data_IF_111542535760
#
_entry.id   IF_111542535760
#
_cell.length_a   1.000
_cell.length_b   1.000
_cell.length_c   1.000
_cell.angle_alpha   90.00
_cell.angle_beta   90.00
_cell.angle_gamma   90.00
#
_symmetry.space_group_name_H-M   'P 1'
#
loop_
_entity.id
_entity.type
_entity.pdbx_description
1 polymer ?
#
# COMPACT_ATOMS: atom_id res chain seq x y z
N UNK A 1 -103.83 -71.90 32.68
CA UNK A 1 -103.17 -71.47 31.59
C UNK A 1 -102.66 -69.92 32.13
N UNK A 2 -101.91 -70.07 32.42
CA UNK A 2 -100.69 -68.53 32.65
C UNK A 2 -99.37 -68.98 33.03
N UNK A 3 -98.92 -70.17 32.80
CA UNK A 3 -97.41 -70.84 32.64
C UNK A 3 -96.74 -70.84 31.12
N UNK A 4 -97.36 -70.46 30.16
CA UNK A 4 -97.22 -71.08 28.71
C UNK A 4 -96.72 -69.18 28.00
N UNK A 5 -97.40 -68.88 28.52
CA UNK A 5 -97.23 -66.94 27.97
C UNK A 5 -95.80 -66.40 28.47
N UNK A 6 -95.94 -66.95 29.56
CA UNK A 6 -94.29 -66.86 29.72
C UNK A 6 -93.00 -66.78 29.35
N UNK A 7 -93.01 -68.36 29.14
CA UNK A 7 -92.18 -69.11 28.60
C UNK A 7 -92.08 -68.14 26.78
N UNK A 8 -92.94 -67.95 26.39
CA UNK A 8 -92.92 -67.61 24.98
C UNK A 8 -92.50 -65.70 24.49
N UNK A 9 -92.32 -65.14 25.91
CA UNK A 9 -92.06 -63.99 25.65
C UNK A 9 -90.27 -63.83 26.16
N UNK A 10 -89.87 -64.71 27.01
CA UNK A 10 -88.53 -65.22 27.09
C UNK A 10 -87.90 -65.34 25.62
N UNK A 11 -88.90 -66.45 25.02
CA UNK A 11 -87.97 -66.60 24.16
C UNK A 11 -88.31 -66.15 22.71
N UNK A 12 -88.69 -65.19 22.51
CA UNK A 12 -88.92 -63.83 21.46
C UNK A 12 -87.74 -62.80 21.98
N UNK A 13 -87.80 -62.51 23.64
CA UNK A 13 -86.30 -61.60 23.78
C UNK A 13 -84.93 -62.15 23.91
N UNK A 14 -84.88 -63.28 23.46
CA UNK A 14 -83.26 -63.84 22.80
C UNK A 14 -82.98 -63.63 21.68
N UNK A 15 -83.75 -63.54 20.74
CA UNK A 15 -83.79 -63.55 19.24
C UNK A 15 -83.21 -62.16 18.51
N UNK A 16 -83.63 -61.31 19.22
CA UNK A 16 -83.16 -59.86 19.29
C UNK A 16 -81.95 -59.29 19.53
N UNK A 17 -81.21 -60.25 20.20
CA UNK A 17 -79.68 -59.89 20.82
C UNK A 17 -78.68 -59.89 19.99
N UNK A 18 -79.03 -60.93 18.78
CA UNK A 18 -77.82 -61.68 18.00
C UNK A 18 -77.24 -60.43 16.35
N UNK A 19 -77.65 -59.77 16.54
CA UNK A 19 -77.65 -58.68 15.34
C UNK A 19 -76.80 -57.62 15.73
N UNK A 20 -75.31 -58.07 16.23
CA UNK A 20 -74.56 -57.09 16.44
C UNK A 20 -73.07 -57.51 15.07
N UNK A 21 -73.44 -56.55 14.13
CA UNK A 21 -72.76 -56.78 12.88
C UNK A 21 -71.63 -55.71 12.71
N UNK A 22 -70.22 -56.75 13.84
CA UNK A 22 -69.30 -55.93 13.84
C UNK A 22 -68.68 -55.58 12.40
N UNK A 23 -68.67 -53.96 11.97
CA UNK A 23 -68.45 -53.44 11.12
C UNK A 23 -66.91 -53.21 10.76
N UNK A 24 -66.18 -54.24 10.18
CA UNK A 24 -64.61 -54.55 9.93
C UNK A 24 -64.05 -53.17 10.24
N UNK A 25 -63.10 -52.85 11.03
CA UNK A 25 -62.31 -51.93 11.31
C UNK A 25 -61.81 -51.60 9.76
N UNK A 26 -61.33 -50.52 9.56
CA UNK A 26 -60.82 -49.97 8.04
C UNK A 26 -59.48 -50.57 8.07
N UNK A 27 -58.84 -51.60 7.32
CA UNK A 27 -57.66 -51.98 7.24
C UNK A 27 -57.04 -50.58 6.86
N UNK A 28 -56.16 -50.24 7.73
CA UNK A 28 -55.10 -49.24 7.54
C UNK A 28 -54.30 -49.33 6.39
N UNK A 29 -54.63 -49.59 5.28
CA UNK A 29 -54.14 -50.08 3.63
C UNK A 29 -53.32 -48.83 3.56
N UNK A 30 -51.93 -48.61 4.66
CA UNK A 30 -50.62 -47.80 4.01
C UNK A 30 -50.29 -48.45 2.99
N UNK A 31 -51.16 -47.15 1.61
CA UNK A 31 -50.93 -47.58 0.58
C UNK A 31 -49.21 -47.58 0.01
N UNK A 32 -48.81 -48.34 -0.24
CA UNK A 32 -47.49 -48.56 -0.24
C UNK A 32 -46.87 -47.81 -1.60
N UNK A 33 -46.44 -46.89 -1.72
CA UNK A 33 -46.38 -46.24 -2.61
C UNK A 33 -44.81 -46.84 -3.51
N UNK A 34 -44.89 -47.66 -4.92
CA UNK A 34 -44.30 -48.65 -5.03
C UNK A 34 -43.61 -47.77 -6.17
N UNK A 35 -42.95 -47.18 -6.10
CA UNK A 35 -41.70 -46.49 -7.44
C UNK A 35 -41.94 -47.92 -8.94
N UNK A 36 -42.10 -47.36 -9.95
CA UNK A 36 -41.87 -47.90 -10.91
C UNK A 36 -40.75 -48.07 -11.21
N UNK A 37 -40.12 -49.47 -11.87
CA UNK A 37 -38.87 -49.39 -12.31
C UNK A 37 -38.42 -48.65 -13.35
N UNK A 38 -39.05 -47.66 -14.11
CA UNK A 38 -39.22 -46.88 -14.98
C UNK A 38 -39.00 -45.48 -14.13
N UNK A 39 -39.80 -45.24 -13.50
CA UNK A 39 -39.11 -43.99 -12.33
C UNK A 39 -38.16 -44.45 -11.47
N UNK A 40 -37.58 -45.04 -11.15
CA UNK A 40 -36.47 -45.82 -10.48
C UNK A 40 -35.30 -45.50 -11.16
N UNK A 41 -35.12 -45.69 -12.51
CA UNK A 41 -33.78 -45.48 -13.35
C UNK A 41 -33.99 -44.01 -13.68
N UNK A 42 -34.74 -43.25 -13.35
CA UNK A 42 -34.94 -41.65 -13.38
C UNK A 42 -34.28 -40.79 -12.21
N UNK A 43 -34.75 -41.38 -10.80
CA UNK A 43 -34.12 -41.00 -10.01
C UNK A 43 -32.93 -41.37 -9.67
N UNK A 44 -32.22 -40.00 -9.70
CA UNK A 44 -30.85 -39.93 -8.73
C UNK A 44 -30.57 -39.55 -7.07
N UNK A 45 -30.47 -40.23 -6.86
CA UNK A 45 -30.27 -40.28 -5.21
C UNK A 45 -28.81 -40.14 -4.65
N UNK A 46 -29.12 -38.61 -4.05
CA UNK A 46 -27.69 -38.10 -3.71
C UNK A 46 -28.02 -37.78 -2.17
N UNK A 47 -26.43 -37.71 -1.51
CA UNK A 47 -26.77 -37.63 0.32
C UNK A 47 -26.77 -36.18 0.27
N UNK A 48 -27.88 -35.26 1.58
CA UNK A 48 -27.32 -34.31 1.65
C UNK A 48 -26.04 -34.41 2.61
N UNK A 49 -24.88 -33.80 2.30
CA UNK A 49 -23.86 -32.89 3.13
C UNK A 49 -24.17 -31.64 3.95
N UNK A 50 -24.23 -31.03 4.29
CA UNK A 50 -23.44 -30.05 5.62
C UNK A 50 -22.36 -29.60 4.60
N UNK A 51 -22.53 -28.66 3.81
CA UNK A 51 -21.53 -27.71 3.40
C UNK A 51 -21.63 -26.13 3.68
N UNK A 52 -20.58 -25.92 4.15
CA UNK A 52 -20.01 -24.12 4.56
C UNK A 52 -20.79 -23.31 3.52
N UNK A 53 -21.94 -22.55 3.65
CA UNK A 53 -22.33 -21.19 2.82
C UNK A 53 -20.89 -20.26 2.49
N UNK A 54 -20.09 -20.32 1.73
CA UNK A 54 -19.67 -19.27 1.53
C UNK A 54 -20.45 -17.95 0.85
N UNK A 55 -20.24 -17.11 1.60
CA UNK A 55 -20.90 -15.70 0.83
C UNK A 55 -20.34 -15.01 0.37
N UNK A 56 -19.71 -14.92 -0.93
CA UNK A 56 -19.00 -14.40 -1.63
C UNK A 56 -19.48 -13.31 -1.96
N UNK A 57 -18.75 -11.46 -1.58
CA UNK A 57 -19.30 -10.29 -1.62
C UNK A 57 -18.10 -9.62 -3.22
N UNK A 58 -18.87 -9.28 -4.15
CA UNK A 58 -17.97 -8.90 -5.45
C UNK A 58 -17.72 -7.29 -5.33
N UNK A 59 -17.15 -6.57 -5.08
CA UNK A 59 -16.70 -5.70 -5.20
C UNK A 59 -16.01 -5.10 -6.68
N UNK A 60 -15.75 -3.81 -7.13
CA UNK A 60 -15.45 -3.11 -7.95
C UNK A 60 -14.04 -2.27 -7.41
N UNK A 61 -12.74 -2.58 -8.04
CA UNK A 61 -11.35 -1.74 -7.54
C UNK A 61 -10.91 -1.14 -8.76
N UNK A 62 -9.53 -0.41 -8.15
CA UNK A 62 -8.66 -0.49 -8.76
C UNK A 62 -7.30 -0.76 -8.60
N UNK A 63 -6.36 -1.23 -9.70
CA UNK A 63 -4.72 -1.54 -9.13
C UNK A 63 -4.24 -0.17 -8.65
N UNK A 64 -3.84 -0.16 -7.62
CA UNK A 64 -2.52 1.03 -6.81
C UNK A 64 -1.27 0.34 -6.36
N UNK A 65 -0.05 1.50 -7.03
CA UNK A 65 1.20 1.04 -6.64
C UNK A 65 0.91 1.20 -4.52
N UNK A 66 1.60 0.14 -3.83
CA UNK A 66 1.51 0.44 -2.50
C UNK A 66 2.46 1.61 -1.85
N UNK A 67 1.51 2.63 -1.64
CA UNK A 67 2.22 3.76 -0.75
C UNK A 67 3.52 3.77 0.62
N UNK A 68 2.88 2.38 0.83
CA UNK A 68 4.60 2.41 2.22
C UNK A 68 6.09 1.94 1.11
N UNK A 69 5.77 2.14 -0.03
CA UNK A 69 6.74 1.48 -0.66
C UNK A 69 7.20 2.49 -1.90
N UNK A 70 6.60 3.59 -1.94
CA UNK A 70 7.03 4.62 -2.54
C UNK A 70 7.84 5.88 -2.57
N UNK A 71 8.43 6.38 -3.49
CA UNK A 71 9.20 7.65 -3.06
C UNK A 71 8.85 8.78 -3.85
N UNK A 72 8.11 9.92 -2.79
CA UNK A 72 7.87 10.86 -3.50
C UNK A 72 9.43 12.36 -3.52
N UNK A 73 9.89 12.62 -4.42
CA UNK A 73 10.69 13.51 -4.68
C UNK A 73 10.62 14.91 -5.39
N UNK A 74 10.44 15.60 -4.57
CA UNK A 74 10.34 16.81 -4.66
C UNK A 74 11.72 18.14 -4.55
N UNK A 75 11.59 18.55 -4.86
CA UNK A 75 12.58 20.17 -5.21
C UNK A 75 13.36 20.59 -4.02
N UNK A 76 14.49 20.39 -3.92
CA UNK A 76 15.43 21.23 -2.75
C UNK A 76 15.59 22.36 -2.67
N UNK A 77 15.46 22.58 -4.15
CA UNK A 77 16.67 24.04 -4.68
C UNK A 77 15.71 24.51 -5.62
N UNK A 78 15.37 25.85 -5.69
CA UNK A 78 14.96 27.08 -6.68
C UNK A 78 16.06 26.54 -8.13
N UNK A 79 15.45 26.84 -9.42
CA UNK A 79 16.07 27.17 -11.05
C UNK A 79 15.28 26.21 -12.12
N UNK A 80 16.46 25.90 -13.11
CA UNK A 80 15.99 24.68 -14.55
C UNK A 80 16.11 23.52 -14.20
N UNK A 81 15.20 22.60 -14.57
CA UNK A 81 16.01 21.06 -14.43
C UNK A 81 16.39 20.70 -15.62
N UNK A 82 17.11 20.18 -16.10
CA UNK A 82 18.27 19.66 -17.30
C UNK A 82 18.54 18.48 -17.53
N UNK A 83 18.55 17.81 -18.53
CA UNK A 83 19.40 16.51 -18.47
C UNK A 83 18.03 15.52 -17.78
N UNK A 84 16.84 15.32 -18.13
CA UNK A 84 16.03 14.03 -17.45
C UNK A 84 16.55 12.90 -18.28
N UNK A 85 16.65 12.03 -17.72
CA UNK A 85 17.21 11.13 -18.31
C UNK A 85 16.52 9.54 -17.96
N UNK A 86 15.36 9.45 -17.47
CA UNK A 86 14.65 8.79 -17.43
C UNK A 86 12.58 8.98 -17.88
N UNK A 87 11.93 7.86 -18.21
CA UNK A 87 10.63 8.20 -18.52
C UNK A 87 9.86 7.13 -17.47
N UNK A 88 8.59 7.83 -17.35
CA UNK A 88 7.49 7.11 -16.71
C UNK A 88 7.31 5.73 -17.37
N UNK A 89 7.33 4.56 -16.57
CA UNK A 89 7.62 3.57 -16.75
C UNK A 89 9.21 2.65 -16.57
N UNK A 90 9.63 3.19 -16.50
CA UNK A 90 11.52 2.96 -16.76
C UNK A 90 11.77 2.45 -15.29
N UNK A 91 12.15 1.39 -15.12
CA UNK A 91 13.36 1.16 -13.66
C UNK A 91 14.24 1.59 -13.95
N UNK A 92 14.80 2.26 -12.25
CA UNK A 92 15.60 3.33 -11.69
C UNK A 92 16.36 2.38 -10.21
N UNK A 93 17.60 2.77 -9.97
CA UNK A 93 18.38 1.95 -8.80
C UNK A 93 18.40 3.18 -7.69
N UNK A 94 18.28 2.72 -6.27
CA UNK A 94 19.22 3.58 -5.66
C UNK A 94 19.84 4.27 -5.68
N UNK A 95 20.36 5.80 -5.55
CA UNK A 95 21.49 6.57 -6.06
C UNK A 95 21.41 7.10 -7.29
N UNK A 96 20.58 6.34 -8.37
CA UNK A 96 20.56 6.65 -9.49
C UNK A 96 20.25 8.28 -10.18
N UNK A 97 20.48 9.01 -11.17
CA UNK A 97 20.29 9.94 -11.29
C UNK A 97 19.21 10.15 -12.33
N UNK A 98 18.84 11.29 -11.79
CA UNK A 98 17.31 11.05 -12.38
C UNK A 98 17.18 12.51 -13.21
N UNK A 99 17.70 13.20 -12.94
CA UNK A 99 17.91 15.04 -13.65
C UNK A 99 18.48 15.97 -13.43
N UNK A 100 18.89 16.97 -13.55
CA UNK A 100 19.74 18.32 -12.79
C UNK A 100 19.32 19.31 -12.81
N UNK A 101 19.05 19.81 -11.97
CA UNK A 101 18.87 21.44 -11.60
C UNK A 101 19.64 22.66 -11.73
N UNK A 102 19.83 23.29 -12.32
CA UNK A 102 20.52 24.46 -12.77
C UNK A 102 20.14 25.72 -11.64
N UNK A 103 20.96 25.79 -10.53
CA UNK A 103 20.50 26.79 -9.40
C UNK A 103 21.50 27.60 -9.24
N UNK A 104 20.78 28.91 -9.37
CA UNK A 104 21.93 30.22 -8.49
C UNK A 104 22.27 30.32 -7.22
N UNK A 105 21.32 29.88 -6.23
CA UNK A 105 21.39 29.21 -5.42
C UNK A 105 22.75 28.24 -4.94
N UNK A 106 22.82 27.58 -5.70
CA UNK A 106 23.80 25.93 -5.76
C UNK A 106 25.38 26.90 -6.17
N UNK A 107 25.32 27.90 -6.91
CA UNK A 107 26.41 28.86 -7.78
C UNK A 107 26.76 29.48 -6.05
N UNK A 108 26.07 29.99 -5.51
CA UNK A 108 26.41 30.68 -4.88
C UNK A 108 26.97 29.96 -3.49
N UNK A 109 26.48 29.06 -2.77
CA UNK A 109 27.49 27.88 -2.20
C UNK A 109 28.79 27.42 -2.78
N UNK A 110 28.85 27.45 -3.75
CA UNK A 110 30.12 26.91 -5.05
C UNK A 110 31.04 27.94 -4.58
N UNK A 111 30.93 29.30 -5.35
CA UNK A 111 31.37 30.10 -5.14
C UNK A 111 32.07 30.78 -3.81
N UNK A 112 30.86 30.13 -2.26
CA UNK A 112 31.64 30.68 -0.95
C UNK A 112 32.35 29.87 -0.93
N UNK A 113 32.54 27.95 -0.95
CA UNK A 113 33.65 27.39 -0.62
C UNK A 113 34.68 27.83 -1.63
N UNK A 114 34.62 28.17 -2.81
CA UNK A 114 35.62 28.39 -3.42
C UNK A 114 36.50 29.80 -2.92
N UNK A 115 35.87 31.27 -2.43
CA UNK A 115 36.67 31.83 -1.57
C UNK A 115 36.79 31.32 -0.17
N UNK A 116 36.18 30.74 0.64
CA UNK A 116 36.56 30.29 2.09
C UNK A 116 37.94 29.37 1.57
N UNK A 117 38.02 28.63 0.77
CA UNK A 117 39.39 27.84 0.74
C UNK A 117 40.37 28.59 0.26
N UNK A 118 40.20 29.70 -0.58
CA UNK A 118 41.42 31.04 -0.84
C UNK A 118 41.79 31.44 0.70
N UNK A 119 40.70 31.92 1.46
CA UNK A 119 41.37 32.71 2.22
C UNK A 119 41.42 31.97 3.67
N UNK A 120 41.20 30.45 3.29
CA UNK A 120 42.13 29.55 4.35
C UNK A 120 43.92 29.70 3.51
N UNK A 121 43.66 29.47 2.14
CA UNK A 121 45.55 29.72 1.68
C UNK A 121 45.83 30.95 2.25
N UNK A 122 45.23 32.05 2.45
CA UNK A 122 45.76 33.24 2.78
C UNK A 122 46.20 33.37 4.18
N UNK A 123 45.49 32.96 4.76
CA UNK A 123 45.54 32.87 6.28
C UNK A 123 46.70 31.80 6.94
N UNK A 124 47.02 30.44 5.92
CA UNK A 124 47.87 30.22 6.68
C UNK A 124 49.14 30.47 5.96
N UNK A 125 49.40 30.95 5.05
CA UNK A 125 50.29 31.49 4.57
C UNK A 125 50.97 32.90 5.14
N UNK A 126 50.11 33.65 5.85
CA UNK A 126 50.47 34.48 7.04
C UNK A 126 50.84 33.67 8.48
N UNK A 127 50.04 32.82 8.83
CA UNK A 127 50.43 32.30 9.69
C UNK A 127 51.93 31.21 9.52
N UNK A 128 52.26 30.74 8.58
CA UNK A 128 53.43 30.59 8.38
C UNK A 128 54.54 31.72 8.63
N UNK A 129 54.65 32.57 7.78
CA UNK A 129 55.27 33.82 8.51
C UNK A 129 55.16 34.33 9.39
N UNK A 130 54.33 34.29 10.28
CA UNK A 130 54.20 34.70 11.36
C UNK A 130 54.90 33.87 12.13
N UNK A 131 54.90 32.49 12.12
CA UNK A 131 55.55 31.35 13.11
C UNK A 131 57.44 31.76 12.61
N UNK A 132 57.62 32.03 11.20
CA UNK A 132 59.12 32.24 11.07
C UNK A 132 59.40 33.44 11.52
N UNK A 133 58.79 34.32 12.08
CA UNK A 133 59.06 36.10 12.80
C UNK A 133 59.42 35.26 14.11
N UNK A 134 57.69 35.01 14.53
CA UNK A 134 58.36 34.97 15.92
C UNK A 134 59.69 34.28 16.24
N UNK A 135 60.10 33.02 15.79
CA UNK A 135 61.10 32.27 16.12
C UNK A 135 62.00 33.12 15.84
N UNK A 136 62.35 34.16 14.73
CA UNK A 136 63.58 35.10 14.94
C UNK A 136 63.83 35.93 15.68
N UNK A 137 62.27 36.03 16.83
CA UNK A 137 62.25 36.98 17.68
C UNK A 137 62.17 38.35 16.96
N UNK A 138 61.87 38.46 15.63
CA UNK A 138 61.19 39.98 15.11
C UNK A 138 59.64 40.17 15.04
N UNK A 139 58.56 39.35 15.89
CA UNK A 139 57.32 39.40 16.03
C UNK A 139 56.75 39.05 17.51
N UNK A 140 55.42 39.80 18.10
CA UNK A 140 55.41 39.51 19.32
C UNK A 140 54.47 38.22 19.44
N UNK A 141 54.78 37.77 20.59
CA UNK A 141 53.31 36.06 20.72
C UNK A 141 52.51 36.53 20.50
N UNK A 142 51.48 37.76 21.01
CA UNK A 142 50.64 38.08 20.74
C UNK A 142 50.00 38.19 19.36
N UNK A 143 51.09 39.11 18.54
CA UNK A 143 50.53 38.71 17.01
C UNK A 143 50.84 37.60 16.73
N UNK A 144 51.95 36.69 16.74
CA UNK A 144 51.76 35.57 16.36
C UNK A 144 50.48 34.70 16.98
N UNK A 145 49.37 34.59 17.66
CA UNK A 145 48.84 34.22 18.29
C UNK A 145 47.44 34.72 17.96
N UNK A 146 47.21 35.66 17.13
CA UNK A 146 46.47 36.70 16.22
C UNK A 146 46.64 36.21 14.95
N UNK A 147 47.52 35.48 14.35
CA UNK A 147 47.71 35.16 13.17
C UNK A 147 47.19 33.94 13.24
N UNK A 148 47.73 32.62 14.44
CA UNK A 148 46.96 31.37 14.52
C UNK A 148 45.55 31.25 14.43
N UNK A 149 44.93 32.76 15.51
CA UNK A 149 43.72 32.31 15.69
C UNK A 149 42.86 32.62 14.18
N UNK A 150 43.61 33.52 13.16
CA UNK A 150 42.85 33.48 11.93
C UNK A 150 42.87 32.95 11.04
N UNK A 151 43.85 31.64 11.41
CA UNK A 151 44.05 30.30 10.42
C UNK A 151 42.61 29.52 11.02
N UNK A 152 42.86 29.66 12.08
CA UNK A 152 41.81 28.77 12.96
C UNK A 152 40.48 28.85 12.30
N UNK A 153 40.04 30.59 12.50
CA UNK A 153 38.20 30.64 11.81
C UNK A 153 38.36 30.74 10.27
N UNK A 154 39.46 30.74 9.46
CA UNK A 154 39.16 30.48 8.04
C UNK A 154 39.34 29.21 7.71
N UNK A 155 39.97 28.04 8.42
CA UNK A 155 39.63 27.01 8.37
C UNK A 155 38.26 26.04 9.06
N UNK A 156 37.74 26.95 9.85
CA UNK A 156 36.29 26.80 9.93
C UNK A 156 35.00 27.26 9.56
N UNK A 157 35.24 28.26 8.65
CA UNK A 157 34.67 28.99 7.99
C UNK A 157 34.96 27.87 6.62
N UNK A 158 35.83 27.42 5.69
CA UNK A 158 35.98 26.16 5.12
C UNK A 158 35.28 25.12 5.30
N UNK A 159 35.33 24.68 6.53
CA UNK A 159 34.03 23.56 7.07
C UNK A 159 32.82 23.49 6.92
N UNK A 160 32.19 25.23 6.88
CA UNK A 160 31.33 24.88 7.07
C UNK A 160 30.50 25.25 5.85
N UNK A 161 31.02 25.91 4.92
CA UNK A 161 31.12 26.13 3.42
C UNK A 161 30.72 24.45 2.52
N UNK A 162 32.00 23.65 2.84
CA UNK A 162 32.09 22.37 2.85
C UNK A 162 30.54 21.81 2.98
N UNK A 163 30.16 21.77 4.12
CA UNK A 163 29.44 21.47 5.07
C UNK A 163 27.72 21.68 4.36
N UNK A 164 27.48 22.90 3.92
CA UNK A 164 26.61 23.67 3.68
C UNK A 164 26.47 23.02 2.03
N UNK A 165 27.47 23.06 1.34
CA UNK A 165 26.92 22.42 -0.29
C UNK A 165 27.11 21.05 -0.04
N UNK A 166 27.94 19.93 0.70
CA UNK A 166 26.72 18.32 1.18
C UNK A 166 25.34 18.61 1.51
N UNK A 167 25.26 19.30 2.34
CA UNK A 167 23.64 18.66 3.06
C UNK A 167 22.76 19.31 1.90
N UNK A 168 23.42 20.59 1.17
CA UNK A 168 22.15 20.89 -0.09
C UNK A 168 22.57 19.78 -1.38
N UNK A 169 23.55 18.98 -1.25
CA UNK A 169 23.39 17.69 -2.36
C UNK A 169 24.02 18.16 -3.66
N UNK A 170 24.23 19.81 -3.62
CA UNK A 170 25.52 20.34 -4.78
C UNK A 170 26.28 19.78 -5.21
N UNK A 171 26.47 20.42 -6.60
CA UNK A 171 28.51 20.54 -6.57
C UNK A 171 28.81 22.43 -7.04
N UNK A 172 30.32 22.32 -7.03
CA UNK A 172 30.80 23.71 -7.72
C UNK A 172 30.49 24.44 -8.87
N UNK A 173 29.52 23.49 -9.53
CA UNK A 173 29.23 24.03 -10.48
C UNK A 173 27.90 24.00 -10.46
N UNK A 174 26.99 24.79 -9.65
CA UNK A 174 25.81 25.36 -9.78
C UNK A 174 24.76 24.49 -10.31
N UNK A 175 25.09 23.13 -10.06
CA UNK A 175 24.11 21.93 -9.82
C UNK A 175 23.72 21.15 -8.84
N UNK A 176 22.01 20.70 -9.05
CA UNK A 176 21.87 20.21 -7.80
C UNK A 176 21.05 18.74 -8.59
N UNK A 177 22.25 17.48 -8.21
CA UNK A 177 21.86 16.44 -8.99
C UNK A 177 20.43 15.24 -8.15
N UNK A 178 19.56 15.70 -9.20
CA UNK A 178 18.25 14.71 -8.65
C UNK A 178 18.88 13.37 -8.96
N UNK A 179 18.64 12.39 -7.42
CA UNK A 179 18.06 11.19 -7.73
C UNK A 179 17.60 10.31 -6.92
N UNK A 180 17.45 8.96 -7.51
CA UNK A 180 16.50 8.05 -6.95
C UNK A 180 16.69 7.78 -5.54
N UNK A 181 16.02 8.12 -4.63
CA UNK A 181 16.19 7.41 -2.85
C UNK A 181 16.16 5.92 -2.96
N UNK A 182 14.78 5.02 -3.69
CA UNK A 182 15.14 4.03 -3.82
C UNK A 182 15.11 3.23 -5.09
N UNK A 183 15.12 1.87 -4.73
CA UNK A 183 14.77 1.31 -6.68
C UNK A 183 13.50 0.89 -6.78
N UNK A 184 12.74 1.02 -7.91
CA UNK A 184 11.82 0.97 -8.92
C UNK A 184 11.29 1.51 -10.05
N UNK A 185 9.80 1.17 -10.41
CA UNK A 185 9.70 2.22 -11.28
C UNK A 185 9.56 3.21 -11.07
N UNK A 186 9.89 4.65 -12.19
CA UNK A 186 9.21 5.73 -12.19
C UNK A 186 7.28 5.55 -12.62
N UNK A 187 6.52 5.91 -11.67
CA UNK A 187 5.45 5.51 -11.41
C UNK A 187 4.30 7.13 -11.81
N UNK A 188 5.18 8.33 -11.88
CA UNK A 188 4.85 9.42 -11.80
C UNK A 188 5.68 10.40 -11.93
N UNK A 189 5.84 11.21 -13.18
CA UNK A 189 6.43 12.20 -13.63
C UNK A 189 6.30 13.87 -13.81
N UNK A 190 6.15 14.54 -12.99
CA UNK A 190 5.33 15.72 -12.97
C UNK A 190 6.34 17.54 -13.69
N UNK A 191 7.59 16.54 -14.52
CA UNK A 191 8.42 17.82 -14.77
C UNK A 191 8.80 17.35 -16.33
N UNK A 192 9.30 18.11 -17.17
CA UNK A 192 10.12 18.32 -18.54
C UNK A 192 11.17 19.10 -18.30
N UNK A 193 11.95 18.89 -19.64
CA UNK A 193 12.99 19.72 -19.66
C UNK A 193 13.07 20.88 -19.94
N UNK A 194 14.03 21.84 -18.90
CA UNK A 194 13.75 23.56 -19.30
C UNK A 194 12.26 23.82 -18.33
N UNK A 195 11.88 23.33 -17.76
CA UNK A 195 10.81 23.90 -16.57
C UNK A 195 11.51 24.49 -15.34
N UNK A 196 10.85 25.90 -15.37
CA UNK A 196 11.35 26.25 -13.93
C UNK A 196 11.09 25.68 -12.37
N UNK A 197 11.41 25.51 -11.57
CA UNK A 197 11.05 24.61 -10.50
C UNK A 197 11.61 25.56 -9.33
N UNK A 198 10.82 25.42 -8.42
CA UNK A 198 10.81 25.89 -6.66
C UNK A 198 10.43 25.09 -5.83
N UNK A 199 11.02 25.24 -4.50
CA UNK A 199 10.72 24.44 -3.45
C UNK A 199 9.42 24.92 -3.07
N UNK A 200 8.65 25.88 -3.29
CA UNK A 200 7.41 25.98 -2.51
C UNK A 200 5.88 25.23 -3.62
N UNK A 201 6.28 24.44 -4.54
CA UNK A 201 5.70 24.05 -5.28
C UNK A 201 5.31 22.84 -4.46
N UNK A 202 4.44 22.74 -4.59
CA UNK A 202 3.55 20.99 -3.57
C UNK A 202 3.48 19.94 -4.66
N UNK A 203 3.90 20.26 -6.21
CA UNK A 203 4.18 19.24 -7.00
C UNK A 203 5.57 18.34 -6.71
N UNK A 204 5.49 16.88 -6.84
CA UNK A 204 7.07 16.10 -6.39
C UNK A 204 7.69 16.20 -7.97
N UNK A 205 8.95 15.90 -8.09
CA UNK A 205 8.71 15.96 -9.63
C UNK A 205 9.21 14.80 -10.40
N UNK A 206 9.38 13.28 -9.48
CA UNK A 206 8.89 12.16 -9.62
C UNK A 206 8.33 11.21 -8.27
N UNK A 207 7.55 10.00 -9.16
CA UNK A 207 7.40 9.34 -7.78
C UNK A 207 7.49 8.24 -8.34
N UNK A 208 8.74 7.78 -7.28
CA UNK A 208 9.37 5.94 -7.56
C UNK A 208 8.77 5.14 -6.72
N UNK A 209 8.06 4.00 -6.96
CA UNK A 209 7.36 3.04 -6.11
C UNK A 209 8.02 1.11 -6.64
N UNK A 210 8.31 0.88 -5.59
CA UNK A 210 8.72 -1.14 -6.17
C UNK A 210 7.29 -1.55 -6.02
N UNK A 211 7.03 -1.92 -7.18
CA UNK A 211 5.70 -2.23 -7.98
C UNK A 211 5.71 -3.79 -8.03
N UNK A 212 6.56 -4.77 -6.83
CA UNK A 212 7.03 -6.11 -6.31
C UNK A 212 5.27 -6.45 -6.15
N UNK A 213 4.88 -5.80 -5.01
CA UNK A 213 3.75 -5.64 -4.21
C UNK A 213 2.40 -4.79 -4.85
N UNK A 214 1.60 -4.56 -5.27
CA UNK A 214 0.66 -3.21 -5.39
C UNK A 214 -0.64 -3.71 -4.54
N UNK A 215 -1.72 -2.94 -4.52
CA UNK A 215 -2.66 -2.45 -3.67
C UNK A 215 -3.69 -2.57 -4.75
N UNK A 216 -4.87 -3.30 -4.20
CA UNK A 216 -5.78 -3.13 -4.50
C UNK A 216 -7.31 -2.66 -4.01
N UNK A 217 -7.49 -1.16 -4.32
CA UNK A 217 -8.43 -0.52 -3.88
C UNK A 217 -9.92 -0.99 -3.89
N UNK A 218 -10.77 -1.06 -3.28
CA UNK A 218 -12.20 -1.50 -3.82
C UNK A 218 -12.74 -0.71 -3.12
N UNK A 219 -14.11 -0.78 -3.63
CA UNK A 219 -15.25 0.44 -2.79
C UNK A 219 -15.79 -0.35 -2.43
N UNK A 220 -16.13 -0.44 -1.14
CA UNK A 220 -17.24 -1.01 -0.41
C UNK A 220 -18.47 -0.13 0.07
N UNK A 221 -19.58 -0.22 -0.30
CA UNK A 221 -20.72 0.35 0.04
C UNK A 221 -20.78 0.24 1.67
N UNK A 222 -21.72 1.22 2.50
CA UNK A 222 -21.52 1.29 3.39
C UNK A 222 -22.74 0.08 4.30
N UNK A 223 -23.46 -0.57 3.46
CA UNK A 223 -24.24 -1.82 3.58
C UNK A 223 -23.81 -2.77 3.92
N UNK A 224 -22.29 -3.24 3.07
CA UNK A 224 -21.38 -4.39 3.25
C UNK A 224 -20.41 -4.12 4.24
N UNK A 225 -20.19 -2.92 4.17
CA UNK A 225 -18.93 -3.14 5.10
C UNK A 225 -18.66 -3.50 6.41
N UNK A 226 -19.89 -3.82 7.32
CA UNK A 226 -19.83 -4.77 8.35
C UNK A 226 -19.58 -5.99 8.51
N UNK A 227 -19.28 -6.80 6.87
CA UNK A 227 -19.27 -8.02 6.49
C UNK A 227 -17.59 -8.03 5.99
N UNK A 228 -17.33 -7.09 6.18
CA UNK A 228 -15.75 -6.73 5.58
C UNK A 228 -15.08 -7.26 6.99
N UNK A 229 -13.65 -8.06 7.00
CA UNK A 229 -12.67 -8.19 7.90
C UNK A 229 -11.29 -7.79 7.31
N UNK A 230 -10.51 -7.88 8.53
CA UNK A 230 -9.50 -7.68 8.12
C UNK A 230 -8.79 -9.19 8.25
N UNK A 231 -7.80 -9.24 7.08
CA UNK A 231 -7.54 -10.87 6.89
C UNK A 231 -8.41 -11.81 6.39
N UNK A 232 -9.53 -10.72 5.64
CA UNK A 232 -10.22 -11.87 5.06
C UNK A 232 -9.65 -12.09 3.08
N UNK A 233 -9.90 -13.53 2.94
CA UNK A 233 -8.86 -13.92 1.82
C UNK A 233 -9.98 -13.02 0.43
N UNK A 234 -8.91 -12.94 -0.41
CA UNK A 234 -10.52 -12.55 -1.29
C UNK A 234 -9.49 -12.46 -3.24
N UNK A 235 -10.60 -12.76 -3.45
CA UNK A 235 -9.91 -13.52 -5.54
C UNK A 235 -9.97 -12.06 -6.24
N UNK A 236 -8.59 -11.42 -6.94
CA UNK A 236 -8.94 -10.61 -7.95
C UNK A 236 -9.16 -10.92 -9.03
N UNK A 237 -9.82 -11.03 -9.92
CA UNK A 237 -10.02 -10.65 -11.31
C UNK A 237 -9.34 -9.15 -12.27
N UNK A 238 -9.08 -8.95 -13.37
CA UNK A 238 -8.69 -8.22 -14.36
C UNK A 238 -9.02 -8.16 -15.30
N UNK A 239 -9.20 -7.16 -15.93
CA UNK A 239 -9.57 -7.35 -17.74
C UNK A 239 -8.26 -7.63 -18.73
N UNK A 240 -7.55 -7.15 -18.17
CA UNK A 240 -6.75 -7.35 -18.93
C UNK A 240 -5.72 -8.51 -18.45
N UNK A 241 -6.23 -9.22 -18.07
CA UNK A 241 -5.74 -11.01 -17.46
C UNK A 241 -6.73 -11.92 -17.41
N UNK A 242 -7.85 -12.27 -18.33
CA UNK A 242 -8.71 -12.59 -18.27
C UNK A 242 -8.50 -14.29 -17.82
N UNK A 243 -9.25 -14.91 -17.02
CA UNK A 243 -8.83 -15.95 -16.54
C UNK A 243 -7.67 -16.40 -15.73
N UNK A 244 -6.98 -15.44 -15.00
CA UNK A 244 -6.04 -15.59 -14.43
C UNK A 244 -6.63 -15.33 -12.83
N UNK A 245 -6.34 -15.70 -11.78
CA UNK A 245 -7.12 -15.18 -10.23
C UNK A 245 -6.03 -14.85 -9.17
N UNK A 246 -5.88 -13.34 -8.90
CA UNK A 246 -4.74 -13.12 -8.25
C UNK A 246 -5.56 -13.15 -7.08
N UNK A 247 -4.78 -13.59 -5.84
CA UNK A 247 -5.19 -13.92 -4.18
C UNK A 247 -4.68 -12.93 -3.39
N UNK A 248 -5.12 -12.27 -2.93
CA UNK A 248 -4.79 -10.99 -1.40
C UNK A 248 -5.50 -11.25 -0.28
N UNK A 249 -5.27 -10.69 0.60
CA UNK A 249 -6.11 -10.29 1.66
C UNK A 249 -6.58 -9.01 2.26
N UNK A 250 -7.42 -8.61 2.61
CA UNK A 250 -7.99 -7.35 3.14
C UNK A 250 -6.84 -7.08 4.22
N UNK A 251 -6.35 -6.44 4.36
CA UNK A 251 -4.58 -5.93 4.81
C UNK A 251 -5.53 -4.40 5.77
N UNK A 252 -6.28 -3.35 5.07
CA UNK A 252 -6.86 -2.11 5.52
C UNK A 252 -7.98 -2.16 5.28
N UNK A 253 -9.15 -1.37 6.26
CA UNK A 253 -9.83 -0.56 5.45
C UNK A 253 -9.81 0.33 6.42
N UNK A 254 -10.58 1.39 5.24
CA UNK A 254 -10.46 2.67 5.33
C UNK A 254 -12.11 3.38 5.46
N UNK A 255 -11.97 3.33 7.12
CA UNK A 255 -13.42 4.19 7.19
C UNK A 255 -13.38 5.55 6.73
N UNK A 256 -13.09 6.11 5.46
CA UNK A 256 -13.29 7.66 5.54
C UNK A 256 -14.33 7.67 4.42
N UNK A 257 -15.02 8.36 4.60
CA UNK A 257 -17.04 8.68 4.06
C UNK A 257 -16.61 10.16 2.91
N UNK A 258 -15.87 9.84 1.69
CA UNK A 258 -16.28 10.88 1.16
C UNK A 258 -17.34 11.64 1.03
#
# INVERSE_FOLDING_TARGET
MSKINFLFVILIGTVIFSSCTTKPAPTDDKEQFVISDSLFKTIKIDSVVKCPLINALTFTGQVAFNEDNVARIFPMVSGNITGISVQLGDYVKAGQKLGVIRSTEMAGYGNDLVTSNTNLLIAQKNMDAAEEMYKSGLMSQKDFITAQQLYKQAQSQLNRSKEVLQINGGNTNGEFIVKSPISGFVVEKQINNDMAIRPDNTNDLFTISDLKNVWVLANVYESSITQVHLGDSVDVTTLSYPGRIFRGKVDQILNVLD
#
